data_IF_922735894148
#
_entry.id   IF_922735894148
#
_cell.length_a   1.000
_cell.length_b   1.000
_cell.length_c   1.000
_cell.angle_alpha   90.00
_cell.angle_beta   90.00
_cell.angle_gamma   90.00
#
_symmetry.space_group_name_H-M   'P 1'
#
loop_
_entity.id
_entity.type
_entity.pdbx_description
1 polymer ?
#
# COMPACT_ATOMS: atom_id res chain seq x y z
N UNK A 1 -7.34 -15.14 -71.56
CA UNK A 1 -8.85 -15.15 -70.85
C UNK A 1 -8.10 -14.52 -69.37
N UNK A 2 -8.86 -12.52 -69.49
CA UNK A 2 -10.20 -12.19 -69.07
C UNK A 2 -10.00 -12.44 -67.50
N UNK A 3 -10.01 -10.76 -66.37
CA UNK A 3 -10.06 -9.82 -66.87
C UNK A 3 -9.87 -8.77 -65.65
N UNK A 4 -9.34 -7.56 -65.72
CA UNK A 4 -9.11 -6.32 -64.11
C UNK A 4 -10.45 -6.05 -63.41
N UNK A 5 -10.59 -5.65 -62.13
CA UNK A 5 -11.11 -4.99 -61.94
C UNK A 5 -10.59 -4.22 -60.30
N UNK A 6 -10.71 -3.03 -60.02
CA UNK A 6 -10.10 -1.95 -59.07
C UNK A 6 -10.82 -1.68 -58.45
N UNK A 7 -10.65 -1.61 -57.07
CA UNK A 7 -11.42 -1.08 -55.91
C UNK A 7 -10.44 -0.70 -54.66
N UNK A 8 -10.28 0.60 -53.90
CA UNK A 8 -10.63 1.72 -53.44
C UNK A 8 -10.98 1.50 -52.26
N UNK A 9 -10.75 2.25 -51.39
CA UNK A 9 -10.93 2.40 -49.66
C UNK A 9 -10.28 1.68 -48.36
N UNK A 10 -9.15 2.75 -47.98
CA UNK A 10 -9.46 3.70 -46.80
C UNK A 10 -8.84 3.15 -45.37
N UNK A 11 -8.30 3.62 -44.24
CA UNK A 11 -7.55 3.72 -43.57
C UNK A 11 -7.96 3.37 -42.10
N UNK A 12 -7.00 2.32 -41.42
CA UNK A 12 -7.13 1.84 -40.15
C UNK A 12 -6.27 0.30 -39.74
N UNK A 13 -5.93 0.38 -38.36
CA UNK A 13 -5.32 0.70 -36.99
C UNK A 13 -4.43 -0.17 -37.06
N UNK A 14 -4.07 0.81 -35.95
CA UNK A 14 -2.45 0.32 -35.21
C UNK A 14 -3.12 -1.09 -33.81
N UNK A 15 -2.87 -2.39 -34.52
CA UNK A 15 -2.17 -3.23 -33.30
C UNK A 15 -1.81 -4.50 -33.63
N UNK A 16 -0.38 -4.04 -33.43
CA UNK A 16 0.69 -5.51 -32.83
C UNK A 16 1.56 -4.50 -31.89
N UNK A 17 0.89 -4.70 -30.29
CA UNK A 17 1.69 -4.07 -29.15
C UNK A 17 2.08 -5.41 -28.63
N UNK A 18 2.93 -5.62 -27.66
CA UNK A 18 3.58 -6.43 -26.95
C UNK A 18 3.57 -7.86 -27.18
N UNK A 19 4.58 -8.82 -27.68
CA UNK A 19 4.79 -9.79 -27.71
C UNK A 19 6.62 -10.24 -27.77
N UNK A 20 7.25 -9.27 -27.75
CA UNK A 20 8.79 -9.88 -27.31
C UNK A 20 9.90 -8.35 -26.33
N UNK A 21 8.94 -8.58 -25.53
CA UNK A 21 9.97 -7.35 -24.34
C UNK A 21 9.57 -8.44 -22.45
N UNK A 22 9.83 -10.04 -22.89
CA UNK A 22 9.89 -10.33 -21.71
C UNK A 22 11.02 -11.01 -21.37
N UNK A 23 12.75 -10.97 -21.75
CA UNK A 23 13.54 -11.17 -21.99
C UNK A 23 15.13 -10.39 -21.02
N UNK A 24 14.74 -9.76 -20.39
CA UNK A 24 15.56 -7.96 -20.19
C UNK A 24 15.10 -7.57 -19.09
N UNK A 25 14.99 -8.16 -17.81
CA UNK A 25 14.75 -7.55 -16.30
C UNK A 25 14.93 -8.66 -15.56
N UNK A 26 16.15 -9.64 -15.56
CA UNK A 26 16.96 -10.56 -14.21
C UNK A 26 18.32 -10.15 -14.64
N UNK A 27 18.53 -8.59 -13.59
CA UNK A 27 19.72 -8.13 -13.71
C UNK A 27 19.82 -8.26 -12.24
N UNK A 28 20.78 -8.98 -11.13
CA UNK A 28 21.12 -8.56 -9.99
C UNK A 28 21.63 -7.37 -9.18
N UNK A 29 20.93 -7.21 -8.48
CA UNK A 29 21.14 -5.88 -6.87
C UNK A 29 20.15 -4.89 -7.58
N UNK A 30 19.93 -4.41 -5.74
CA UNK A 30 19.01 -3.23 -5.67
C UNK A 30 17.20 -3.75 -5.93
N UNK A 31 16.78 -4.20 -4.88
CA UNK A 31 15.11 -4.07 -4.91
C UNK A 31 14.64 -2.94 -5.37
N UNK A 32 13.88 -2.47 -6.29
CA UNK A 32 13.40 -1.63 -6.30
C UNK A 32 11.71 -1.86 -5.52
N UNK A 33 10.94 -0.79 -5.74
CA UNK A 33 9.75 -1.31 -5.01
C UNK A 33 8.53 -1.74 -6.38
N UNK A 34 8.19 -2.48 -6.08
CA UNK A 34 6.96 -3.47 -7.01
C UNK A 34 5.92 -2.23 -7.97
N UNK A 35 6.08 -0.78 -7.15
CA UNK A 35 4.88 0.08 -7.21
C UNK A 35 5.28 0.58 -8.74
N UNK A 36 6.67 0.55 -9.46
CA UNK A 36 6.67 1.52 -10.42
C UNK A 36 6.07 1.26 -11.93
N UNK A 37 4.89 0.62 -11.55
CA UNK A 37 4.30 -0.38 -12.92
C UNK A 37 3.28 -0.22 -13.07
N UNK A 38 2.17 0.67 -12.60
CA UNK A 38 1.24 0.82 -13.09
C UNK A 38 0.47 2.01 -14.57
N UNK A 39 0.08 1.90 -15.44
CA UNK A 39 -0.09 2.80 -16.84
C UNK A 39 -1.85 2.83 -16.53
N UNK A 40 -2.29 4.34 -15.84
CA UNK A 40 -3.63 4.32 -15.82
C UNK A 40 -3.90 4.87 -17.90
N UNK A 41 -4.92 4.30 -17.59
CA UNK A 41 -5.93 5.01 -18.70
C UNK A 41 -7.13 5.73 -18.73
N UNK A 42 -7.75 6.67 -19.26
CA UNK A 42 -8.79 7.32 -18.70
C UNK A 42 -10.31 6.86 -18.50
N UNK A 43 -10.43 6.86 -16.89
CA UNK A 43 -11.38 5.79 -16.42
C UNK A 43 -11.36 5.60 -15.08
N UNK A 44 -11.05 6.40 -13.96
CA UNK A 44 -11.24 6.16 -12.32
C UNK A 44 -11.55 5.05 -11.82
N UNK A 45 -10.50 4.09 -11.43
CA UNK A 45 -10.33 3.08 -10.33
C UNK A 45 -8.88 3.09 -10.12
N UNK A 46 -8.77 3.65 -9.41
CA UNK A 46 -7.05 3.78 -8.77
C UNK A 46 -7.13 3.48 -7.38
N UNK A 47 -6.90 1.93 -7.54
CA UNK A 47 -6.47 1.07 -6.26
C UNK A 47 -5.85 2.20 -5.41
N UNK A 48 -6.94 2.21 -4.21
CA UNK A 48 -7.30 3.09 -2.67
C UNK A 48 -5.50 2.51 -1.96
N UNK A 49 -4.76 3.19 -1.56
CA UNK A 49 -3.47 3.11 -0.91
C UNK A 49 -3.58 3.06 0.57
N UNK A 50 -3.35 2.21 1.82
CA UNK A 50 -3.55 2.39 3.08
C UNK A 50 -2.56 2.03 3.91
N UNK A 51 -2.21 2.91 4.81
CA UNK A 51 -1.28 2.55 5.76
C UNK A 51 -1.87 2.35 7.24
N UNK A 52 -1.53 0.88 7.38
CA UNK A 52 -1.88 0.55 8.80
C UNK A 52 -0.62 0.30 10.07
N UNK A 53 -0.75 1.66 10.55
CA UNK A 53 0.16 1.59 11.35
C UNK A 53 0.22 0.97 13.22
N UNK A 54 0.73 -0.11 13.33
CA UNK A 54 0.74 -0.62 14.71
C UNK A 54 -0.01 -1.84 14.14
N UNK A 55 0.24 -2.77 13.28
CA UNK A 55 -1.10 -3.51 12.30
C UNK A 55 -1.11 -4.56 13.12
N UNK A 56 -0.27 -4.65 14.41
CA UNK A 56 -0.14 -6.35 15.18
C UNK A 56 0.16 -7.82 14.35
N UNK A 57 -0.93 -8.61 14.93
CA UNK A 57 -1.15 -9.55 13.79
C UNK A 57 -2.04 -9.47 12.65
N UNK A 58 -1.94 -8.41 12.19
CA UNK A 58 -3.15 -7.90 10.86
C UNK A 58 -4.92 -8.08 10.74
N UNK A 59 -5.18 -8.24 12.11
CA UNK A 59 -6.49 -7.90 12.46
C UNK A 59 -7.74 -7.00 12.16
N UNK A 60 -6.98 -5.47 11.40
CA UNK A 60 -7.42 -4.25 10.60
C UNK A 60 -7.26 -5.09 9.23
N UNK A 61 -5.85 -5.19 8.85
CA UNK A 61 -5.54 -5.58 7.60
C UNK A 61 -6.01 -6.28 6.64
N UNK A 62 -6.83 -7.83 7.67
CA UNK A 62 -7.23 -8.90 6.21
C UNK A 62 -8.58 -8.45 6.19
N UNK A 63 -9.28 -7.85 7.25
CA UNK A 63 -10.68 -7.53 7.10
C UNK A 63 -10.88 -6.16 5.87
N UNK A 64 -10.41 -6.08 6.18
CA UNK A 64 -9.88 -4.18 4.96
C UNK A 64 -9.18 -5.10 3.12
N UNK A 65 -8.74 -5.70 3.39
CA UNK A 65 -8.45 -6.45 1.95
C UNK A 65 -9.80 -7.30 1.59
N UNK A 66 -9.98 -7.70 2.19
CA UNK A 66 -11.71 -8.45 2.02
C UNK A 66 -12.61 -7.40 1.51
N UNK A 67 -13.15 -6.50 1.96
CA UNK A 67 -14.31 -5.78 2.05
C UNK A 67 -13.38 -4.87 0.64
N UNK A 68 -12.86 -4.05 0.47
CA UNK A 68 -11.88 -3.48 -0.32
C UNK A 68 -10.83 -4.37 -1.33
N UNK A 69 -11.47 -5.52 -2.39
CA UNK A 69 -10.73 -5.91 -3.27
C UNK A 69 -9.74 -5.19 -4.21
N UNK A 70 -9.80 -3.78 -3.98
CA UNK A 70 -8.70 -2.78 -5.01
C UNK A 70 -7.67 -2.26 -4.60
N UNK A 71 -8.02 -2.26 -2.85
CA UNK A 71 -7.02 -2.02 -2.29
C UNK A 71 -5.68 -2.42 -1.97
N UNK A 72 -5.01 -1.55 -1.65
CA UNK A 72 -3.49 -1.78 -1.61
C UNK A 72 -3.03 -1.56 0.10
N UNK A 73 -2.13 -2.77 0.74
CA UNK A 73 -2.40 -2.10 2.79
C UNK A 73 -0.71 -2.25 2.91
N UNK A 74 -0.24 -1.09 3.17
CA UNK A 74 1.11 -0.97 3.76
C UNK A 74 0.42 -1.71 5.15
N UNK A 75 1.62 -2.31 6.11
CA UNK A 75 1.34 -2.76 7.51
C UNK A 75 2.78 -2.46 7.77
N UNK A 76 2.56 -1.95 9.17
CA UNK A 76 3.89 -2.03 9.74
C UNK A 76 3.76 -1.48 11.26
N UNK A 77 4.90 -2.11 11.81
CA UNK A 77 4.62 -2.84 13.29
C UNK A 77 5.72 -2.28 14.28
N UNK A 78 6.19 -2.41 15.19
CA UNK A 78 7.39 -1.51 15.84
C UNK A 78 8.30 -3.65 15.99
N UNK A 79 7.14 -4.66 15.84
CA UNK A 79 7.77 -5.79 16.83
C UNK A 79 7.51 -6.80 15.41
N UNK A 80 8.72 -7.24 15.47
CA UNK A 80 9.12 -8.15 14.02
C UNK A 80 8.19 -9.63 14.03
N UNK A 81 7.84 -10.13 15.36
CA UNK A 81 7.02 -11.19 15.39
C UNK A 81 5.85 -10.79 14.86
N UNK A 82 5.01 -9.92 14.82
CA UNK A 82 3.93 -8.91 14.58
C UNK A 82 3.67 -9.16 12.90
N UNK A 83 4.53 -8.67 11.95
CA UNK A 83 4.98 -8.68 10.40
C UNK A 83 5.05 -9.79 10.55
N UNK A 84 5.84 -11.31 10.96
CA UNK A 84 5.90 -12.41 10.63
C UNK A 84 4.61 -13.11 10.82
N UNK A 85 3.74 -12.88 12.02
CA UNK A 85 2.66 -12.83 11.90
C UNK A 85 1.35 -12.60 10.03
N UNK A 86 1.59 -11.41 10.02
CA UNK A 86 1.13 -10.99 9.16
C UNK A 86 1.50 -11.62 7.94
N UNK A 87 2.79 -12.25 7.65
CA UNK A 87 3.19 -12.57 6.36
C UNK A 87 2.77 -13.88 6.38
N UNK A 88 2.67 -14.86 7.56
CA UNK A 88 2.29 -16.10 7.53
C UNK A 88 0.69 -16.15 7.54
N UNK A 89 0.02 -15.05 7.39
CA UNK A 89 -1.48 -15.14 6.92
C UNK A 89 -1.91 -15.57 5.65
N UNK A 90 -3.00 -16.77 5.97
CA UNK A 90 -3.50 -17.42 4.64
C UNK A 90 -3.84 -16.81 3.53
N UNK A 91 -4.49 -15.40 3.84
CA UNK A 91 -4.92 -14.39 3.38
C UNK A 91 -3.95 -13.33 2.45
N UNK A 92 -2.44 -13.53 3.09
CA UNK A 92 -1.41 -12.33 2.73
C UNK A 92 -0.95 -12.70 1.74
N UNK A 93 -1.12 -11.44 0.65
CA UNK A 93 -0.58 -11.22 -1.03
C UNK A 93 0.17 -10.37 -1.17
N UNK A 94 1.22 -10.64 -1.72
CA UNK A 94 2.71 -10.02 -1.62
C UNK A 94 2.45 -8.25 -2.68
N UNK A 95 1.49 -8.88 -4.07
CA UNK A 95 1.08 -7.95 -4.76
C UNK A 95 -0.17 -6.91 -3.60
N UNK A 96 -0.73 -7.52 -2.67
CA UNK A 96 -1.95 -6.70 -2.25
C UNK A 96 -1.20 -5.65 -1.14
N UNK A 97 -0.17 -6.44 -0.19
CA UNK A 97 0.70 -5.81 0.88
C UNK A 97 1.81 -6.36 1.27
N UNK A 98 2.32 -4.87 1.46
CA UNK A 98 3.68 -4.69 1.63
C UNK A 98 3.81 -3.92 3.64
N UNK A 99 4.55 -5.41 4.09
CA UNK A 99 4.51 -5.74 5.14
C UNK A 99 5.84 -5.74 5.90
N UNK A 100 6.11 -4.83 7.17
CA UNK A 100 7.73 -4.26 7.40
C UNK A 100 7.41 -4.03 8.46
N UNK A 101 8.91 -4.09 9.36
CA UNK A 101 9.09 -3.54 10.49
C UNK A 101 9.93 -2.17 10.43
N UNK A 102 8.97 -1.47 11.82
CA UNK A 102 9.00 0.55 11.89
C UNK A 102 8.75 0.82 12.90
N UNK A 103 9.44 1.41 13.45
CA UNK A 103 9.18 1.87 15.09
C UNK A 103 8.95 3.52 14.46
N UNK A 104 7.72 3.48 14.82
CA UNK A 104 7.25 5.17 13.75
C UNK A 104 7.69 6.35 14.36
N UNK A 105 8.50 6.28 15.57
CA UNK A 105 8.79 7.45 16.63
C UNK A 105 10.31 7.77 16.26
N UNK A 106 10.61 6.56 15.80
CA UNK A 106 12.56 6.75 15.27
C UNK A 106 12.74 6.52 14.25
N UNK A 107 12.18 5.58 13.43
CA UNK A 107 12.52 5.81 11.92
C UNK A 107 12.00 6.47 10.83
N UNK A 108 12.53 6.13 9.60
CA UNK A 108 11.59 7.00 8.67
C UNK A 108 10.92 6.11 7.67
N UNK A 109 9.55 6.78 7.99
CA UNK A 109 8.42 6.06 7.04
C UNK A 109 8.86 6.24 5.60
N UNK A 110 9.58 7.38 4.97
CA UNK A 110 9.67 7.62 3.63
C UNK A 110 11.10 6.39 3.19
N UNK A 111 11.28 5.98 4.09
CA UNK A 111 12.39 4.72 3.27
C UNK A 111 11.85 3.84 2.77
N UNK A 112 10.34 3.19 3.33
CA UNK A 112 9.66 1.90 2.99
C UNK A 112 8.50 2.66 1.75
N UNK A 113 8.08 3.79 2.45
CA UNK A 113 6.96 4.19 1.56
C UNK A 113 6.92 5.35 0.86
N UNK A 114 6.78 5.55 -0.41
CA UNK A 114 6.88 6.70 -1.26
C UNK A 114 6.12 7.64 -0.31
N UNK A 115 6.55 9.69 -0.58
CA UNK A 115 6.39 10.62 0.35
C UNK A 115 5.11 10.77 -0.59
N UNK A 116 3.85 11.14 0.36
CA UNK A 116 2.58 11.26 -0.03
C UNK A 116 2.06 11.04 -1.01
N UNK A 117 2.05 9.54 -1.25
CA UNK A 117 1.36 8.38 -1.37
C UNK A 117 0.29 7.40 -1.16
N UNK A 118 -0.10 7.56 0.43
CA UNK A 118 -0.85 7.06 1.02
C UNK A 118 -2.24 7.82 0.95
N UNK A 119 -3.60 7.37 0.87
CA UNK A 119 -5.10 7.99 1.05
C UNK A 119 -5.09 8.12 2.35
N UNK A 120 -5.05 6.63 2.83
CA UNK A 120 -5.64 6.36 4.33
C UNK A 120 -4.81 5.95 5.21
N UNK A 121 -4.14 6.37 6.66
CA UNK A 121 -3.54 6.18 7.30
C UNK A 121 -4.57 5.61 8.50
N UNK A 122 -4.33 4.54 8.86
CA UNK A 122 -5.20 3.80 10.30
C UNK A 122 -4.13 3.94 11.31
N UNK A 123 -4.33 4.51 12.35
CA UNK A 123 -4.08 3.93 13.61
C UNK A 123 -5.04 3.28 14.99
N UNK A 124 -4.84 1.85 15.02
CA UNK A 124 -5.76 1.22 15.68
C UNK A 124 -5.58 1.03 16.55
N UNK A 125 -5.82 1.51 18.40
CA UNK A 125 -5.08 0.81 19.17
C UNK A 125 -3.37 1.23 19.38
N UNK A 126 -2.91 2.37 18.47
CA UNK A 126 -1.23 2.39 18.32
C UNK A 126 -0.63 3.50 19.07
N UNK A 127 -1.47 4.73 19.51
CA UNK A 127 -1.29 5.40 20.10
C UNK A 127 -0.96 5.44 21.92
N UNK A 128 -2.19 4.81 22.32
CA UNK A 128 -1.67 4.18 23.92
C UNK A 128 -0.49 3.52 23.95
N UNK A 129 0.14 3.03 22.58
CA UNK A 129 1.74 1.85 23.04
C UNK A 129 2.41 3.09 22.86
N UNK A 130 2.32 4.62 22.73
CA UNK A 130 3.28 5.13 22.92
C UNK A 130 3.52 6.83 23.76
N UNK A 131 4.26 6.66 24.28
CA UNK A 131 4.37 7.91 25.58
C UNK A 131 3.18 9.56 25.01
N UNK A 132 3.06 9.83 25.86
CA UNK A 132 1.86 11.15 25.33
C UNK A 132 2.77 12.27 24.26
N UNK A 133 3.88 12.15 25.29
CA UNK A 133 5.28 13.44 24.33
C UNK A 133 5.75 12.96 23.60
N UNK A 134 5.89 11.63 23.05
CA UNK A 134 6.22 11.20 21.48
C UNK A 134 5.13 11.06 20.39
N UNK A 135 3.95 11.03 20.59
CA UNK A 135 2.73 11.11 19.76
C UNK A 135 3.17 11.94 18.50
N UNK A 136 3.34 13.17 19.32
CA UNK A 136 3.59 14.31 17.81
C UNK A 136 4.93 13.91 17.01
N UNK A 137 5.39 12.97 17.46
CA UNK A 137 6.87 12.41 16.24
C UNK A 137 6.07 11.59 15.46
N UNK A 138 5.13 10.37 16.29
CA UNK A 138 4.56 9.31 15.15
C UNK A 138 3.60 9.85 13.87
N UNK A 139 2.98 11.60 14.81
CA UNK A 139 2.13 12.37 13.71
C UNK A 139 2.99 12.86 12.55
N UNK A 140 4.15 13.79 12.87
CA UNK A 140 4.86 14.22 11.74
C UNK A 140 5.18 13.41 11.00
N UNK A 141 6.04 11.70 11.38
CA UNK A 141 6.52 10.85 10.47
C UNK A 141 5.24 10.34 9.34
N UNK A 142 3.89 9.69 10.02
CA UNK A 142 2.39 9.72 8.80
C UNK A 142 2.48 10.22 8.21
N UNK A 143 2.67 12.08 8.70
CA UNK A 143 2.21 13.02 7.61
C UNK A 143 2.84 13.34 6.14
N UNK A 144 4.05 12.81 6.42
CA UNK A 144 5.17 12.75 5.27
C UNK A 144 4.99 11.55 4.21
N UNK A 145 4.36 10.94 4.37
CA UNK A 145 4.06 9.90 3.59
C UNK A 145 2.13 9.80 3.23
N UNK A 146 1.58 10.68 3.41
CA UNK A 146 0.13 10.96 3.95
C UNK A 146 -0.01 11.94 2.01
N UNK A 147 -1.11 11.58 1.57
CA UNK A 147 -1.39 12.08 0.14
C UNK A 147 -1.83 13.47 1.09
N UNK A 148 -1.86 15.19 0.17
CA UNK A 148 -2.53 16.45 0.73
C UNK A 148 -3.76 16.36 0.79
N UNK A 149 -4.76 15.04 0.53
CA UNK A 149 -5.84 15.55 0.39
C UNK A 149 -6.05 13.75 1.00
N UNK A 150 -5.45 13.34 1.74
CA UNK A 150 -5.50 12.29 2.74
C UNK A 150 -6.12 12.14 3.70
N UNK A 151 -6.36 11.11 4.24
CA UNK A 151 -7.10 10.92 5.77
C UNK A 151 -6.38 10.32 6.77
N UNK A 152 -5.83 10.63 7.99
CA UNK A 152 -5.89 10.00 8.99
C UNK A 152 -7.13 9.63 9.66
N UNK A 153 -7.09 8.14 9.77
CA UNK A 153 -8.05 7.92 11.12
C UNK A 153 -7.22 6.99 12.26
N UNK A 154 -7.82 7.52 13.80
CA UNK A 154 -7.20 6.83 14.87
C UNK A 154 -8.38 6.31 15.73
N UNK A 155 -7.95 5.48 16.61
CA UNK A 155 -9.40 5.18 17.36
C UNK A 155 -8.18 4.17 18.38
N UNK A 156 -8.10 4.61 19.78
CA UNK A 156 -7.16 4.27 21.15
C UNK A 156 -8.37 4.48 22.26
N UNK A 157 -7.77 4.28 22.79
CA UNK A 157 -8.56 4.31 24.70
C UNK A 157 -8.17 5.86 25.10
N UNK A 158 -8.97 5.90 25.67
CA UNK A 158 -9.61 7.37 26.35
C UNK A 158 -9.56 6.81 27.86
N UNK A 159 -9.11 8.46 28.49
CA UNK A 159 -9.02 8.42 30.00
C UNK A 159 -10.20 7.71 30.42
N UNK A 160 -10.27 6.78 31.47
CA UNK A 160 -11.15 6.00 31.78
C UNK A 160 -11.90 5.34 31.35
N UNK A 161 -11.06 4.54 30.35
CA UNK A 161 -11.51 3.26 29.29
C UNK A 161 -11.29 2.14 30.57
N UNK A 162 -11.63 1.12 30.63
CA UNK A 162 -11.58 -0.57 31.88
C UNK A 162 -10.32 -0.73 31.07
N UNK A 163 -9.49 -0.89 29.93
CA UNK A 163 -8.82 -1.18 29.59
C UNK A 163 -7.04 -0.74 30.15
N UNK A 164 -7.03 0.63 30.44
CA UNK A 164 -6.47 1.25 30.77
C UNK A 164 -5.77 0.93 32.14
N UNK A 165 -6.71 -0.29 33.34
CA UNK A 165 -5.68 -0.35 34.08
C UNK A 165 -5.53 -2.29 34.08
N UNK A 166 -4.15 -2.29 33.73
CA UNK A 166 -3.73 -3.73 33.42
C UNK A 166 -3.79 -4.40 34.75
N UNK A 167 -4.36 -5.69 35.32
CA UNK A 167 -4.07 -6.08 36.52
C UNK A 167 -2.82 -7.01 35.88
#
# INVERSE_FOLDING_TARGET
>A
MRETLSSIGTPSTNTTRISSLRSALFGEGLGTPLLAIRREGPGFCSSQVVLEVGCGAGNTVFPLLVAFPDVFVHACDFSPLAIELVKEHGAFKLDRVNAFVCDVITDDLCKMIMPGSVDVITMIFMLSAVSPMKMSLALQNVRNVLKPSGTLLFRDYAMGDYAQYGD
#
